data_IF_104912753008
#
_entry.id   IF_104912753008
#
_cell.length_a   1.000
_cell.length_b   1.000
_cell.length_c   1.000
_cell.angle_alpha   90.00
_cell.angle_beta   90.00
_cell.angle_gamma   90.00
#
_symmetry.space_group_name_H-M   'P 1'
#
loop_
_entity.id
_entity.type
_entity.pdbx_description
1 polymer ?
#
# COMPACT_ATOMS: atom_id res chain seq x y z
N UNK A 1 22.66 8.00 9.85
CA UNK A 1 22.07 6.98 10.98
C UNK A 1 23.02 7.65 11.65
N UNK A 2 21.95 8.17 13.19
CA UNK A 2 23.21 8.42 14.50
C UNK A 2 23.57 6.57 14.84
N UNK A 3 24.77 6.98 15.37
CA UNK A 3 25.26 5.60 16.53
C UNK A 3 25.91 6.16 17.39
N UNK A 4 25.41 7.62 18.42
CA UNK A 4 26.03 8.39 19.05
C UNK A 4 25.72 7.48 20.22
N UNK A 5 26.31 7.65 21.41
CA UNK A 5 25.89 7.29 22.85
C UNK A 5 24.69 7.13 23.98
N UNK A 6 23.80 8.01 22.86
CA UNK A 6 22.44 8.76 23.74
C UNK A 6 21.91 7.47 22.86
N UNK A 7 21.47 7.08 21.58
CA UNK A 7 20.84 6.24 20.67
C UNK A 7 21.43 4.59 21.11
N UNK A 8 22.53 4.32 22.39
CA UNK A 8 22.56 3.13 22.97
C UNK A 8 22.40 2.65 24.12
N UNK A 9 21.62 3.85 25.02
CA UNK A 9 20.82 3.86 25.71
C UNK A 9 19.83 2.61 25.81
N UNK A 10 19.44 1.68 27.27
CA UNK A 10 18.51 0.46 26.84
C UNK A 10 17.90 1.12 28.00
N UNK A 11 16.97 1.37 27.60
CA UNK A 11 15.57 1.43 28.96
C UNK A 11 15.13 0.39 29.58
N UNK A 12 14.79 0.05 30.81
CA UNK A 12 14.30 -1.13 31.52
C UNK A 12 12.86 -1.50 30.76
N UNK A 13 13.21 -2.94 29.93
CA UNK A 13 12.22 -3.67 29.21
C UNK A 13 12.28 -3.16 27.97
N UNK A 14 13.50 -2.76 27.39
CA UNK A 14 13.22 -2.36 25.94
C UNK A 14 14.33 -2.88 25.20
N UNK A 15 14.81 -3.06 23.69
CA UNK A 15 15.76 -3.21 23.30
C UNK A 15 16.49 -1.61 22.86
N UNK A 16 17.40 -1.31 22.96
CA UNK A 16 17.78 -0.26 22.59
C UNK A 16 17.27 0.54 21.49
N UNK A 17 17.34 2.21 21.35
CA UNK A 17 17.00 2.72 20.24
C UNK A 17 17.86 2.97 18.95
N UNK A 18 19.17 2.49 19.10
CA UNK A 18 19.98 1.80 17.72
C UNK A 18 19.46 0.41 17.02
N UNK A 19 19.21 -0.45 17.74
CA UNK A 19 18.67 -1.55 17.59
C UNK A 19 17.41 -1.86 16.85
N UNK A 20 16.45 -0.88 17.46
CA UNK A 20 15.00 -0.34 16.47
C UNK A 20 15.57 0.53 15.15
N UNK A 21 16.10 1.41 15.17
CA UNK A 21 17.22 2.28 14.16
C UNK A 21 17.58 1.12 13.01
N UNK A 22 18.17 -0.09 14.11
CA UNK A 22 18.80 -1.10 12.36
C UNK A 22 17.95 -1.79 12.24
N UNK A 23 16.83 -2.56 12.68
CA UNK A 23 15.72 -3.42 11.97
C UNK A 23 14.78 -2.31 11.08
N UNK A 24 15.00 -1.03 11.63
CA UNK A 24 13.73 0.14 10.56
C UNK A 24 14.90 -0.22 8.96
N UNK A 25 16.19 0.28 9.35
CA UNK A 25 16.76 0.62 8.45
C UNK A 25 17.00 -0.52 7.35
N UNK A 26 17.30 -1.88 7.97
CA UNK A 26 17.59 -2.97 7.41
C UNK A 26 16.01 -3.56 6.79
N UNK A 27 14.68 -2.93 7.32
CA UNK A 27 13.56 -3.52 6.46
C UNK A 27 13.34 -2.12 5.24
N UNK A 28 13.75 -1.18 5.20
CA UNK A 28 13.60 -0.39 4.06
C UNK A 28 14.62 -1.00 2.93
N UNK A 29 15.26 -1.17 2.99
CA UNK A 29 16.87 -1.51 2.50
C UNK A 29 16.11 -3.27 1.61
N UNK A 30 15.78 -4.15 2.36
CA UNK A 30 15.25 -5.54 2.10
C UNK A 30 13.99 -5.33 1.65
N UNK A 31 12.90 -4.22 1.80
CA UNK A 31 11.94 -3.99 1.25
C UNK A 31 12.10 -3.35 -0.56
N UNK A 32 12.93 -2.72 -1.05
CA UNK A 32 13.60 -2.43 -2.04
C UNK A 32 14.41 -3.34 -2.98
N UNK A 33 14.87 -4.17 -1.99
CA UNK A 33 15.78 -5.47 -2.27
C UNK A 33 14.57 -6.08 -3.19
N UNK A 34 13.69 -6.70 -2.24
CA UNK A 34 12.46 -7.50 -3.10
C UNK A 34 11.37 -6.64 -3.54
N UNK A 35 11.47 -5.87 -3.84
CA UNK A 35 10.72 -4.90 -4.73
C UNK A 35 11.40 -4.85 -6.35
N UNK A 36 12.26 -5.22 -6.29
CA UNK A 36 13.30 -4.59 -7.71
C UNK A 36 13.53 -3.17 -7.59
N UNK A 37 13.15 -2.41 -6.92
CA UNK A 37 13.49 -0.77 -7.16
C UNK A 37 14.86 -0.37 -7.56
N UNK A 38 14.95 0.31 -8.60
CA UNK A 38 15.98 0.94 -8.93
C UNK A 38 16.50 2.04 -8.54
N UNK A 39 15.99 2.30 -7.18
CA UNK A 39 16.58 3.13 -5.89
C UNK A 39 18.06 3.15 -5.40
N UNK A 40 18.59 4.18 -5.58
CA UNK A 40 20.35 4.44 -5.12
C UNK A 40 20.31 4.52 -3.68
N UNK A 41 20.47 3.95 -3.20
CA UNK A 41 20.96 3.90 -1.20
C UNK A 41 22.35 4.28 -0.97
N UNK A 42 22.41 5.54 -0.45
CA UNK A 42 23.65 5.89 0.25
C UNK A 42 23.29 5.73 2.26
N UNK A 43 24.38 5.15 2.88
CA UNK A 43 24.18 5.04 4.28
C UNK A 43 25.10 5.64 4.50
N UNK A 44 24.79 6.79 5.69
CA UNK A 44 26.21 7.96 6.36
C UNK A 44 25.64 7.43 7.86
N UNK A 45 26.78 6.85 8.67
CA UNK A 45 26.94 6.92 10.02
C UNK A 45 27.64 8.53 10.45
N UNK A 46 26.99 8.69 11.29
CA UNK A 46 27.51 9.62 12.82
C UNK A 46 27.04 9.55 13.82
N UNK A 47 28.93 9.82 14.76
CA UNK A 47 28.92 9.36 15.53
C UNK A 47 29.23 8.27 16.04
N UNK A 48 30.24 7.81 14.77
CA UNK A 48 31.63 6.82 14.79
C UNK A 48 32.79 7.57 14.94
N UNK A 49 34.09 6.64 15.55
CA UNK A 49 35.18 7.03 16.26
C UNK A 49 35.91 7.65 15.04
N UNK A 50 36.20 7.00 13.69
CA UNK A 50 36.72 7.12 12.33
C UNK A 50 35.76 7.93 11.82
N UNK A 51 36.71 8.88 10.85
CA UNK A 51 36.18 10.28 10.06
C UNK A 51 36.24 9.76 8.66
N UNK A 52 35.37 9.10 8.04
CA UNK A 52 35.70 8.77 6.33
C UNK A 52 34.57 9.20 5.94
N UNK A 53 34.82 10.25 5.38
CA UNK A 53 33.64 11.51 4.48
C UNK A 53 34.14 12.42 3.75
N UNK A 54 33.82 12.34 2.60
CA UNK A 54 34.69 13.41 1.23
C UNK A 54 35.08 14.69 1.83
N UNK A 55 34.43 15.02 2.93
CA UNK A 55 34.35 16.91 3.23
C UNK A 55 35.33 17.05 4.63
N UNK A 56 35.84 15.73 5.04
CA UNK A 56 36.48 16.06 6.07
C UNK A 56 38.51 16.48 5.70
N UNK A 57 38.23 16.26 4.47
CA UNK A 57 39.49 16.61 3.75
C UNK A 57 40.39 17.90 3.83
N UNK A 58 39.12 18.72 3.96
CA UNK A 58 38.94 20.29 3.96
C UNK A 58 39.44 20.73 5.07
N UNK A 59 39.08 20.35 6.52
CA UNK A 59 38.98 20.97 7.43
C UNK A 59 39.15 20.33 8.45
N UNK A 60 40.36 20.32 9.53
CA UNK A 60 40.59 19.67 10.61
C UNK A 60 39.77 19.42 12.08
N UNK A 61 39.02 20.40 12.05
CA UNK A 61 38.01 20.49 12.96
C UNK A 61 36.45 20.38 12.57
N UNK A 62 36.58 20.28 11.43
CA UNK A 62 34.83 20.10 10.86
C UNK A 62 34.22 18.73 10.27
N UNK A 63 33.03 18.50 10.63
CA UNK A 63 32.70 17.39 9.76
C UNK A 63 33.49 15.42 10.65
N UNK A 64 34.23 16.36 11.72
CA UNK A 64 34.35 14.65 12.21
C UNK A 64 33.61 14.02 12.68
N UNK A 65 33.58 12.59 13.29
CA UNK A 65 33.08 11.74 13.38
C UNK A 65 31.57 11.33 12.95
N UNK A 66 31.37 11.27 10.93
CA UNK A 66 31.19 11.11 10.55
C UNK A 66 31.54 9.90 9.22
N UNK A 67 31.11 8.58 9.07
CA UNK A 67 31.55 7.84 8.28
C UNK A 67 30.77 7.15 7.22
N UNK A 68 31.20 7.59 5.66
CA UNK A 68 30.62 6.91 4.76
C UNK A 68 30.56 5.69 4.24
N UNK A 69 29.73 5.25 5.18
CA UNK A 69 29.28 3.33 4.64
C UNK A 69 29.16 2.66 3.10
N UNK A 70 28.64 3.72 2.48
CA UNK A 70 28.00 3.28 1.19
C UNK A 70 27.77 4.39 0.53
N UNK A 71 28.40 4.44 -0.40
CA UNK A 71 28.09 5.68 -2.06
C UNK A 71 27.07 5.51 -2.51
N UNK A 72 26.46 6.23 -3.17
CA UNK A 72 24.99 6.03 -4.01
C UNK A 72 24.93 4.56 -4.78
N UNK A 73 24.19 3.42 -4.49
CA UNK A 73 24.34 2.51 -4.95
C UNK A 73 23.25 1.82 -5.20
N UNK A 74 22.97 0.80 -5.82
CA UNK A 74 21.69 -0.36 -6.05
C UNK A 74 21.61 -0.81 -4.73
N UNK A 75 20.55 -0.96 -4.45
CA UNK A 75 20.20 -1.81 -2.57
C UNK A 75 21.31 -3.26 -2.82
N UNK A 76 21.29 -3.81 -1.92
CA UNK A 76 22.67 -5.27 -2.01
C UNK A 76 22.39 -5.70 -0.73
N UNK A 77 22.09 -7.13 -0.65
CA UNK A 77 22.67 -7.81 0.34
C UNK A 77 23.76 -7.58 1.49
N UNK A 78 24.84 -7.28 1.10
CA UNK A 78 25.80 -6.73 1.53
C UNK A 78 25.70 -5.79 2.78
N UNK A 79 24.85 -4.65 2.26
CA UNK A 79 24.45 -3.74 3.16
C UNK A 79 24.02 -3.85 4.05
N UNK A 80 22.61 -4.95 3.98
CA UNK A 80 22.06 -5.37 5.49
C UNK A 80 22.63 -5.98 6.09
N UNK A 81 23.98 -7.07 5.51
CA UNK A 81 24.78 -7.65 6.66
C UNK A 81 25.67 -6.50 7.21
N UNK A 82 26.08 -5.83 6.34
CA UNK A 82 26.92 -4.20 7.26
C UNK A 82 26.15 -3.86 8.19
N UNK A 83 24.90 -3.49 8.30
CA UNK A 83 23.68 -3.16 9.04
C UNK A 83 23.38 -3.80 10.21
N UNK A 84 23.60 -4.96 10.27
CA UNK A 84 23.09 -5.68 11.41
C UNK A 84 24.11 -6.22 12.25
N UNK A 85 25.91 -6.28 11.60
CA UNK A 85 26.58 -6.93 12.34
C UNK A 85 28.05 -6.28 12.16
N UNK A 86 27.50 -4.92 11.18
CA UNK A 86 29.01 -4.39 11.09
C UNK A 86 29.06 -2.98 11.81
N UNK A 87 28.24 -2.40 12.39
CA UNK A 87 28.17 -1.03 12.96
C UNK A 87 29.40 -1.41 14.31
N UNK A 88 30.51 -0.18 14.36
CA UNK A 88 31.23 -0.09 15.25
C UNK A 88 31.11 -0.36 16.42
N UNK A 89 31.39 -1.25 17.53
CA UNK A 89 31.08 -1.13 19.00
C UNK A 89 31.19 0.28 19.62
N UNK A 90 32.36 1.03 19.24
CA UNK A 90 32.99 2.41 19.94
C UNK A 90 32.20 3.68 19.46
N UNK A 91 31.82 4.70 19.95
CA UNK A 91 31.16 5.76 19.75
C UNK A 91 32.06 6.85 20.22
N UNK A 92 31.43 8.04 19.69
CA UNK A 92 31.53 9.47 19.79
C UNK A 92 30.89 10.64 19.54
N UNK A 93 29.92 11.92 20.21
CA UNK A 93 29.39 12.60 19.97
C UNK A 93 29.40 13.43 18.39
N UNK A 94 28.78 13.39 17.55
CA UNK A 94 28.85 14.04 16.18
C UNK A 94 27.82 15.08 16.02
N UNK A 95 27.80 16.13 15.49
CA UNK A 95 27.15 17.34 14.83
C UNK A 95 26.21 16.83 14.15
N UNK A 96 24.86 17.14 14.11
CA UNK A 96 23.99 16.61 13.00
C UNK A 96 24.20 17.52 12.37
N UNK A 97 24.23 19.03 12.19
CA UNK A 97 24.27 19.47 11.05
C UNK A 97 25.24 19.06 9.98
N UNK A 98 26.48 18.69 10.66
CA UNK A 98 27.59 18.28 9.51
C UNK A 98 27.27 17.19 9.09
N UNK A 99 26.69 16.10 9.66
CA UNK A 99 26.14 14.90 9.20
C UNK A 99 25.37 15.17 8.29
N UNK A 100 24.25 16.49 8.26
CA UNK A 100 23.43 16.65 7.34
C UNK A 100 23.63 17.64 5.59
N UNK A 101 25.25 17.81 6.30
CA UNK A 101 25.70 18.80 5.23
C UNK A 101 26.68 17.61 3.76
N UNK A 102 27.04 16.32 4.89
CA UNK A 102 27.61 15.30 4.23
C UNK A 102 27.15 14.76 3.25
N UNK A 103 25.81 14.23 3.80
CA UNK A 103 24.96 13.64 3.22
C UNK A 103 23.49 14.33 2.13
N UNK A 104 24.16 15.63 1.96
CA UNK A 104 23.98 16.48 0.92
C UNK A 104 24.99 16.39 -0.31
N UNK A 105 26.13 16.76 0.01
CA UNK A 105 27.31 16.67 -0.65
C UNK A 105 27.23 14.81 -1.24
N UNK A 106 26.61 14.19 -0.98
CA UNK A 106 26.97 12.98 -1.35
C UNK A 106 25.66 12.52 -2.22
N UNK A 107 24.73 13.67 -1.87
CA UNK A 107 23.26 13.69 -2.85
C UNK A 107 23.97 13.97 -4.10
N UNK A 108 24.41 15.44 -4.24
CA UNK A 108 25.15 16.55 -5.08
C UNK A 108 25.89 15.80 -5.99
N UNK A 109 26.98 14.97 -5.26
CA UNK A 109 28.05 14.17 -6.13
C UNK A 109 27.46 12.99 -6.76
N UNK A 110 26.74 12.38 -6.46
CA UNK A 110 26.14 10.66 -6.97
C UNK A 110 25.09 11.28 -7.96
N UNK A 111 24.60 12.27 -7.61
CA UNK A 111 23.36 13.26 -9.05
C UNK A 111 23.96 13.62 -10.11
N UNK A 112 24.86 13.46 -10.14
CA UNK A 112 25.82 14.03 -11.58
C UNK A 112 25.62 13.30 -12.27
N UNK A 113 24.88 14.01 -13.48
CA UNK A 113 24.53 12.97 -14.83
C UNK A 113 23.88 12.01 -14.78
N UNK A 114 23.33 11.87 -13.44
CA UNK A 114 21.49 11.30 -13.67
C UNK A 114 20.49 12.22 -13.38
N UNK A 115 19.28 11.79 -13.94
CA UNK A 115 18.15 12.34 -13.07
C UNK A 115 17.64 11.10 -12.29
N UNK A 116 17.17 11.90 -11.24
CA UNK A 116 16.01 11.09 -10.52
C UNK A 116 14.93 11.49 -10.06
N UNK A 117 13.66 10.95 -10.10
CA UNK A 117 12.31 11.00 -10.09
C UNK A 117 12.40 12.21 -8.62
N UNK A 118 12.92 11.70 -7.82
CA UNK A 118 12.91 12.20 -6.32
C UNK A 118 13.90 12.16 -5.38
N UNK A 119 14.45 12.86 -4.70
CA UNK A 119 15.69 12.85 -3.73
C UNK A 119 14.75 12.84 -2.53
N UNK A 120 15.24 12.04 -1.43
CA UNK A 120 15.23 12.49 -0.05
C UNK A 120 16.13 11.47 0.91
N UNK A 121 16.20 12.27 2.07
CA UNK A 121 16.87 11.98 2.79
C UNK A 121 16.15 11.70 4.43
N UNK A 122 16.47 10.42 4.59
CA UNK A 122 16.11 10.00 5.77
C UNK A 122 16.89 9.61 6.71
N UNK A 123 16.62 10.60 8.54
CA UNK A 123 17.47 10.66 9.23
C UNK A 123 17.18 9.99 10.67
N UNK A 124 17.64 9.38 11.20
CA UNK A 124 17.70 8.27 12.10
C UNK A 124 18.31 8.68 13.77
N UNK A 125 17.26 9.55 14.45
CA UNK A 125 18.15 10.31 15.44
C UNK A 125 17.23 9.85 16.42
N UNK A 126 17.69 10.40 18.10
CA UNK A 126 16.51 10.38 19.06
C UNK A 126 16.60 12.06 19.50
N UNK A 127 17.51 12.71 18.57
CA UNK A 127 17.75 14.14 18.99
C UNK A 127 19.01 14.61 20.43
N UNK A 128 19.52 13.31 20.76
CA UNK A 128 20.30 13.83 21.69
C UNK A 128 21.80 14.40 21.67
N UNK A 129 21.74 14.94 20.54
CA UNK A 129 23.57 15.95 20.01
C UNK A 129 22.82 17.23 20.00
N UNK A 130 24.27 18.17 20.21
CA UNK A 130 24.26 19.32 20.10
C UNK A 130 23.99 20.11 18.61
N UNK A 131 22.76 21.09 18.67
CA UNK A 131 22.52 21.61 17.03
C UNK A 131 23.44 22.96 17.61
N UNK A 132 24.21 23.23 16.26
CA UNK A 132 24.73 24.12 16.32
C UNK A 132 23.92 25.79 15.39
N UNK A 133 24.03 26.57 15.89
CA UNK A 133 22.46 27.32 15.30
C UNK A 133 22.94 28.02 14.09
N UNK A 134 24.39 28.38 13.47
CA UNK A 134 24.68 29.29 12.44
C UNK A 134 24.70 28.15 11.08
N UNK A 135 24.39 27.08 10.95
CA UNK A 135 24.40 26.32 9.60
C UNK A 135 23.03 26.17 9.49
N UNK A 136 22.27 26.44 10.09
CA UNK A 136 21.04 26.33 9.94
C UNK A 136 20.04 27.03 8.39
N UNK A 137 20.59 28.00 7.79
CA UNK A 137 19.93 28.89 6.86
C UNK A 137 20.37 28.27 5.71
N UNK A 138 21.91 28.25 5.69
CA UNK A 138 22.15 27.52 4.71
C UNK A 138 21.86 26.07 4.49
N UNK A 139 21.70 25.22 4.92
CA UNK A 139 21.13 23.86 4.97
C UNK A 139 19.40 23.85 4.80
N UNK A 140 18.59 25.14 4.85
CA UNK A 140 17.20 25.31 4.49
C UNK A 140 17.20 25.64 3.00
N UNK A 141 18.61 26.50 2.54
CA UNK A 141 18.13 27.20 1.71
C UNK A 141 19.06 25.86 0.30
N UNK A 142 19.26 24.89 0.86
CA UNK A 142 20.19 23.88 -0.14
C UNK A 142 19.33 23.14 -0.08
N UNK A 143 18.43 22.52 0.76
CA UNK A 143 17.25 21.87 0.71
C UNK A 143 15.89 22.53 -0.48
N UNK A 144 15.92 23.32 -0.01
CA UNK A 144 15.04 24.35 -1.06
C UNK A 144 15.42 24.56 -2.78
N UNK A 145 16.84 24.34 -2.87
CA UNK A 145 17.57 24.80 -4.29
C UNK A 145 17.69 23.12 -4.85
N UNK A 146 17.55 22.21 -3.75
CA UNK A 146 17.53 20.62 -4.68
C UNK A 146 16.31 19.92 -4.52
N UNK A 147 15.38 20.75 -4.22
CA UNK A 147 14.18 20.03 -3.87
C UNK A 147 13.71 19.00 -3.25
N UNK A 148 14.83 18.78 -1.97
CA UNK A 148 15.03 17.69 -1.15
C UNK A 148 13.66 17.62 -0.24
N UNK A 149 13.51 16.12 0.42
CA UNK A 149 12.79 15.72 1.16
C UNK A 149 13.12 15.06 2.29
N UNK A 150 13.06 15.97 3.52
CA UNK A 150 13.80 14.80 4.39
C UNK A 150 12.48 14.67 5.67
N UNK A 151 12.61 13.44 5.55
CA UNK A 151 12.12 12.43 6.16
C UNK A 151 13.00 11.51 8.11
N UNK A 152 12.34 12.61 9.31
CA UNK A 152 13.07 12.55 10.22
C UNK A 152 12.42 11.50 10.97
N UNK A 153 13.21 10.77 11.56
CA UNK A 153 12.59 9.53 12.35
C UNK A 153 13.34 9.40 13.89
N UNK A 154 12.09 10.29 15.18
CA UNK A 154 12.55 9.68 16.25
C UNK A 154 12.23 8.42 16.36
N UNK A 155 13.95 8.06 17.28
CA UNK A 155 13.23 6.67 17.56
C UNK A 155 12.97 6.57 19.03
N UNK A 156 12.68 7.27 19.74
CA UNK A 156 12.40 7.45 21.08
C UNK A 156 10.81 7.17 21.03
N UNK A 157 10.01 7.35 19.75
CA UNK A 157 8.74 7.27 19.57
C UNK A 157 8.03 6.15 19.63
N UNK A 158 9.36 5.47 18.32
CA UNK A 158 8.96 4.04 17.99
C UNK A 158 8.94 3.22 19.37
N UNK A 159 10.08 2.80 20.35
CA UNK A 159 9.79 2.27 21.84
C UNK A 159 8.48 1.95 22.26
N UNK A 160 6.99 2.85 21.67
CA UNK A 160 6.20 2.63 22.50
C UNK A 160 5.15 1.73 21.82
N UNK A 161 5.46 0.74 20.84
CA UNK A 161 4.37 -0.44 20.58
C UNK A 161 5.12 -1.69 20.48
N UNK A 162 4.25 -2.46 21.22
CA UNK A 162 4.80 -4.03 21.43
C UNK A 162 3.89 -4.70 20.05
N UNK A 163 5.42 -5.47 19.53
CA UNK A 163 5.20 -5.83 18.09
C UNK A 163 5.02 -7.73 18.65
N UNK A 164 4.14 -7.88 18.49
CA UNK A 164 3.17 -9.43 19.05
C UNK A 164 3.22 -10.20 17.74
N UNK A 165 4.25 -11.10 17.63
CA UNK A 165 4.17 -12.41 16.09
C UNK A 165 3.67 -13.64 16.19
N UNK A 166 1.87 -13.91 16.00
CA UNK A 166 1.26 -14.63 16.23
C UNK A 166 1.15 -15.42 14.42
N UNK A 167 1.85 -16.86 14.80
CA UNK A 167 1.66 -17.87 13.36
C UNK A 167 -0.12 -18.19 13.44
N UNK A 168 0.16 -18.07 12.06
CA UNK A 168 -1.30 -18.90 11.67
C UNK A 168 -0.78 -20.29 10.64
N UNK A 169 -0.92 -21.19 11.00
CA UNK A 169 -1.59 -23.10 9.46
C UNK A 169 -2.63 -22.90 9.55
N UNK A 170 -3.40 -22.88 8.42
CA UNK A 170 -4.19 -23.32 8.07
C UNK A 170 -4.09 -24.60 6.10
N UNK A 171 -4.29 -25.75 6.78
CA UNK A 171 -5.16 -26.52 5.82
C UNK A 171 -5.08 -27.15 4.35
N UNK A 172 -4.80 -28.36 3.96
CA UNK A 172 -5.81 -28.63 2.74
C UNK A 172 -6.88 -28.69 2.69
N UNK A 173 -7.44 -28.95 1.59
CA UNK A 173 -9.04 -29.67 1.85
C UNK A 173 -8.73 -30.58 0.39
N UNK A 174 -9.46 -31.90 0.68
CA UNK A 174 -9.70 -33.06 -0.42
C UNK A 174 -10.75 -32.38 -1.08
N UNK A 175 -10.45 -34.11 -2.29
CA UNK A 175 -11.68 -33.48 -3.58
C UNK A 175 -12.38 -34.88 -2.97
N UNK A 176 -13.54 -35.01 -3.75
CA UNK A 176 -14.87 -35.81 -3.55
C UNK A 176 -15.49 -35.76 -4.83
N UNK A 177 -15.61 -37.16 -5.51
CA UNK A 177 -16.06 -37.02 -7.29
C UNK A 177 -17.40 -37.58 -6.55
N UNK A 178 -18.04 -37.45 -7.52
CA UNK A 178 -19.65 -38.34 -7.55
C UNK A 178 -19.73 -39.10 -9.41
N UNK A 179 -19.90 -39.75 -9.51
CA UNK A 179 -19.87 -40.36 -10.99
C UNK A 179 -21.85 -40.60 -10.91
N UNK A 180 -21.60 -40.45 -12.29
CA UNK A 180 -22.91 -40.17 -12.62
C UNK A 180 -22.70 -40.74 -14.44
N UNK A 181 -23.07 -41.69 -14.86
CA UNK A 181 -22.90 -42.55 -15.33
C UNK A 181 -23.53 -42.12 -17.47
N UNK A 182 -24.21 -41.23 -18.04
CA UNK A 182 -24.82 -40.13 -18.39
C UNK A 182 -23.51 -39.38 -19.23
N UNK A 183 -22.29 -39.23 -18.22
CA UNK A 183 -20.87 -38.72 -18.41
C UNK A 183 -20.26 -39.55 -19.65
N UNK A 184 -20.23 -40.65 -19.44
CA UNK A 184 -19.15 -42.22 -19.74
C UNK A 184 -19.46 -41.82 -21.39
N UNK A 185 -21.14 -42.42 -21.84
CA UNK A 185 -20.93 -41.97 -23.29
C UNK A 185 -20.86 -40.30 -23.89
N UNK A 186 -20.81 -39.62 -23.52
CA UNK A 186 -20.18 -37.83 -24.13
C UNK A 186 -18.82 -38.26 -23.73
N UNK A 187 -17.95 -38.65 -23.13
CA UNK A 187 -16.94 -38.92 -22.86
C UNK A 187 -16.05 -39.86 -24.06
N UNK A 188 -16.88 -41.13 -24.45
CA UNK A 188 -16.00 -41.40 -25.43
C UNK A 188 -15.98 -40.95 -27.04
N UNK A 189 -17.27 -40.56 -26.99
CA UNK A 189 -17.06 -39.10 -28.47
C UNK A 189 -16.64 -38.13 -28.38
N UNK A 190 -16.31 -37.49 -27.48
CA UNK A 190 -15.23 -36.35 -27.03
C UNK A 190 -13.63 -37.24 -27.15
N UNK A 191 -13.28 -38.22 -26.66
CA UNK A 191 -12.17 -38.56 -27.24
C UNK A 191 -11.51 -38.67 -28.00
N UNK A 192 -12.72 -39.52 -28.99
CA UNK A 192 -12.37 -39.44 -30.58
C UNK A 192 -12.53 -38.19 -31.35
N UNK A 193 -13.25 -36.83 -30.90
CA UNK A 193 -12.92 -35.62 -31.59
C UNK A 193 -11.64 -35.17 -30.77
N UNK A 194 -11.54 -35.16 -29.52
CA UNK A 194 -9.78 -34.69 -29.52
C UNK A 194 -8.68 -35.48 -29.98
N UNK A 195 -8.94 -36.80 -30.41
CA UNK A 195 -7.54 -37.84 -31.15
C UNK A 195 -7.60 -37.08 -33.00
N UNK A 196 -8.91 -37.11 -33.42
CA UNK A 196 -8.95 -36.22 -34.79
C UNK A 196 -8.16 -34.99 -34.42
N UNK A 197 -8.87 -34.22 -33.32
CA UNK A 197 -8.31 -32.50 -33.50
C UNK A 197 -6.51 -32.77 -33.11
N UNK A 198 -6.22 -33.32 -32.49
CA UNK A 198 -4.67 -33.54 -32.42
C UNK A 198 -4.30 -34.20 -33.75
N UNK A 199 -5.16 -34.35 -34.48
CA UNK A 199 -4.41 -35.13 -35.77
C UNK A 199 -4.28 -34.01 -36.67
N UNK A 200 -5.53 -32.85 -36.37
CA UNK A 200 -5.62 -31.86 -37.14
C UNK A 200 -5.02 -30.10 -37.22
N UNK A 201 -4.10 -29.98 -36.11
CA UNK A 201 -4.04 -28.72 -35.32
C UNK A 201 -4.85 -28.05 -34.96
N UNK A 202 -6.25 -28.89 -34.85
CA UNK A 202 -7.66 -28.06 -34.35
C UNK A 202 -7.79 -27.51 -32.70
N UNK A 203 -8.30 -26.93 -32.14
CA UNK A 203 -8.74 -26.75 -31.05
C UNK A 203 -10.14 -26.86 -30.71
N UNK A 204 -11.04 -27.21 -29.71
CA UNK A 204 -12.10 -27.76 -29.91
C UNK A 204 -12.94 -26.93 -28.79
N UNK A 205 -13.33 -26.10 -28.92
CA UNK A 205 -13.68 -24.94 -28.00
C UNK A 205 -15.54 -25.39 -27.87
N UNK A 206 -16.03 -26.00 -26.27
CA UNK A 206 -17.59 -25.70 -26.04
C UNK A 206 -17.62 -25.29 -25.00
N UNK A 207 -19.02 -24.41 -25.24
CA UNK A 207 -19.95 -24.09 -24.10
C UNK A 207 -20.82 -24.82 -23.98
N UNK A 208 -20.68 -25.36 -22.51
CA UNK A 208 -22.02 -25.51 -21.85
C UNK A 208 -23.55 -24.57 -21.45
N UNK A 209 -24.31 -25.29 -22.08
CA UNK A 209 -25.68 -24.71 -21.82
C UNK A 209 -26.63 -25.45 -21.05
N UNK A 210 -26.85 -25.41 -19.85
CA UNK A 210 -27.31 -26.86 -19.26
C UNK A 210 -26.97 -27.65 -19.62
N UNK A 211 -27.62 -28.21 -20.07
CA UNK A 211 -27.66 -30.18 -19.99
C UNK A 211 -26.99 -30.50 -21.51
N UNK A 212 -26.77 -29.52 -22.34
CA UNK A 212 -26.20 -29.57 -23.92
C UNK A 212 -24.87 -28.88 -23.82
N UNK A 213 -24.43 -29.57 -24.78
CA UNK A 213 -22.85 -28.90 -25.09
C UNK A 213 -22.95 -28.55 -26.61
N UNK A 214 -22.41 -27.46 -26.99
CA UNK A 214 -22.69 -27.10 -28.21
C UNK A 214 -20.89 -26.75 -28.41
N UNK A 215 -20.81 -27.49 -29.40
CA UNK A 215 -18.89 -27.18 -29.97
C UNK A 215 -19.16 -26.42 -30.86
N UNK A 216 -18.27 -25.24 -30.81
CA UNK A 216 -17.67 -24.40 -31.48
C UNK A 216 -16.53 -24.71 -32.63
N UNK A 217 -16.76 -25.02 -33.97
CA UNK A 217 -15.94 -25.44 -35.02
C UNK A 217 -15.24 -23.66 -35.46
N UNK A 218 -14.29 -23.04 -35.27
CA UNK A 218 -13.54 -21.98 -35.75
C UNK A 218 -14.28 -20.92 -34.45
N UNK A 219 -13.50 -20.55 -33.74
CA UNK A 219 -13.48 -19.26 -32.81
C UNK A 219 -13.40 -18.02 -33.81
N UNK A 220 -13.67 -17.42 -34.70
CA UNK A 220 -14.15 -16.39 -35.01
C UNK A 220 -14.86 -16.01 -34.36
N UNK A 221 -14.37 -15.20 -32.98
CA UNK A 221 -14.50 -13.99 -31.98
C UNK A 221 -15.32 -12.82 -32.41
N UNK A 222 -15.93 -13.60 -33.59
CA UNK A 222 -16.67 -12.28 -34.80
C UNK A 222 -18.27 -12.83 -34.61
N UNK A 223 -18.64 -13.05 -33.17
CA UNK A 223 -19.86 -12.53 -32.92
C UNK A 223 -20.10 -11.94 -31.91
N UNK A 224 -20.82 -10.84 -32.39
CA UNK A 224 -20.89 -9.45 -31.54
C UNK A 224 -19.86 -8.53 -31.37
N UNK A 225 -18.49 -8.34 -32.20
CA UNK A 225 -18.49 -6.99 -32.60
C UNK A 225 -19.90 -6.07 -33.18
N UNK A 226 -20.94 -6.58 -33.97
CA UNK A 226 -21.84 -6.00 -34.53
C UNK A 226 -22.54 -4.85 -33.76
N UNK A 227 -23.19 -5.36 -32.29
CA UNK A 227 -23.41 -4.62 -31.96
C UNK A 227 -22.82 -4.26 -30.30
N UNK A 228 -21.47 -4.21 -30.30
CA UNK A 228 -20.92 -3.74 -29.34
C UNK A 228 -21.13 -2.33 -29.55
N UNK A 229 -21.72 -1.70 -28.53
CA UNK A 229 -22.25 -0.67 -28.51
C UNK A 229 -21.01 0.61 -28.32
N UNK A 230 -20.08 1.03 -29.31
CA UNK A 230 -19.34 1.41 -29.73
C UNK A 230 -19.56 2.54 -28.76
N UNK A 231 -19.29 2.59 -27.13
CA UNK A 231 -19.40 3.38 -26.40
C UNK A 231 -17.67 4.01 -26.10
N UNK A 232 -17.32 4.74 -26.82
CA UNK A 232 -16.40 5.35 -26.75
C UNK A 232 -15.98 6.50 -25.28
N UNK A 233 -15.48 5.78 -24.30
CA UNK A 233 -14.73 6.58 -23.11
C UNK A 233 -16.47 7.82 -22.75
N UNK A 234 -17.63 6.83 -22.44
CA UNK A 234 -18.45 7.58 -22.05
C UNK A 234 -18.74 7.75 -20.90
N UNK A 235 -18.46 8.45 -19.68
CA UNK A 235 -19.26 7.99 -18.46
C UNK A 235 -20.66 8.87 -18.38
N UNK A 236 -21.71 7.78 -18.54
CA UNK A 236 -22.76 8.09 -18.61
C UNK A 236 -23.25 7.98 -17.46
N UNK A 237 -24.02 9.67 -16.78
CA UNK A 237 -24.04 9.78 -15.41
C UNK A 237 -25.64 9.91 -15.26
N UNK A 238 -25.93 9.46 -14.25
CA UNK A 238 -27.51 9.09 -13.49
C UNK A 238 -27.47 9.36 -12.33
N UNK A 239 -27.69 10.37 -11.87
CA UNK A 239 -28.06 10.85 -10.47
C UNK A 239 -29.02 10.01 -9.36
N UNK A 240 -28.62 9.42 -8.08
CA UNK A 240 -29.37 8.99 -7.21
C UNK A 240 -28.46 9.67 -5.88
N UNK A 241 -29.82 9.02 -5.10
CA UNK A 241 -29.32 9.57 -3.90
C UNK A 241 -28.34 8.34 -2.86
N UNK A 242 -27.21 8.89 -2.26
CA UNK A 242 -26.38 7.83 -1.61
C UNK A 242 -26.71 6.95 -0.94
N UNK A 243 -28.34 6.98 -0.16
CA UNK A 243 -28.73 6.42 0.93
C UNK A 243 -29.23 5.00 0.30
N UNK A 244 -29.52 4.97 -1.53
CA UNK A 244 -29.73 3.95 -2.46
C UNK A 244 -29.02 3.19 -2.23
N UNK A 245 -27.47 3.62 -2.37
CA UNK A 245 -26.32 2.74 -2.82
C UNK A 245 -25.73 1.87 -1.58
N UNK A 246 -26.19 1.18 -0.86
CA UNK A 246 -25.48 0.74 0.31
C UNK A 246 -23.87 -0.18 0.27
N UNK A 247 -22.84 -0.06 1.06
CA UNK A 247 -21.94 -0.52 1.40
C UNK A 247 -21.44 -2.03 0.85
N UNK A 248 -21.91 -3.02 1.11
CA UNK A 248 -22.75 -4.35 0.76
C UNK A 248 -22.82 -4.57 -0.73
N UNK A 249 -23.60 -3.41 -1.66
CA UNK A 249 -23.32 -3.69 -3.13
C UNK A 249 -22.50 -3.42 -3.74
N UNK A 250 -21.16 -3.06 -2.98
CA UNK A 250 -19.64 -3.37 -3.74
C UNK A 250 -19.10 -4.35 -4.17
N UNK A 251 -18.88 -3.89 -5.44
CA UNK A 251 -17.96 -5.27 -5.75
C UNK A 251 -16.51 -4.73 -6.62
N UNK A 252 -15.85 -5.75 -7.47
CA UNK A 252 -14.76 -5.99 -7.52
C UNK A 252 -13.42 -5.30 -6.41
N UNK A 253 -12.12 -5.33 -7.09
CA UNK A 253 -11.24 -5.38 -6.66
C UNK A 253 -10.23 -4.64 -6.40
N UNK A 254 -10.64 -3.34 -6.44
CA UNK A 254 -10.56 -1.68 -6.17
C UNK A 254 -11.48 -0.53 -6.12
N UNK A 255 -10.55 0.34 -5.52
CA UNK A 255 -11.12 1.56 -5.89
C UNK A 255 -10.48 2.65 -6.52
N UNK A 256 -11.09 3.68 -7.80
CA UNK A 256 -10.53 4.46 -8.28
C UNK A 256 -10.53 5.90 -7.57
N UNK A 257 -9.87 6.45 -8.07
CA UNK A 257 -9.89 7.91 -8.07
C UNK A 257 -9.86 8.45 -8.78
N UNK A 258 -11.05 9.81 -8.93
CA UNK A 258 -11.36 9.98 -10.64
C UNK A 258 -10.72 11.95 -10.02
N UNK A 259 -10.01 12.42 -11.37
CA UNK A 259 -9.66 13.66 -11.06
C UNK A 259 -9.98 14.47 -12.40
N UNK A 260 -10.11 15.81 -12.09
CA UNK A 260 -10.03 16.39 -13.86
C UNK A 260 -8.45 16.52 -14.02
N UNK A 261 -8.25 16.98 -15.37
CA UNK A 261 -6.88 16.67 -16.12
C UNK A 261 -6.34 18.52 -15.62
N UNK A 262 -5.53 18.62 -14.84
CA UNK A 262 -5.01 19.64 -14.55
C UNK A 262 -4.17 20.45 -15.70
N UNK A 263 -4.49 19.68 -16.61
CA UNK A 263 -4.33 21.06 -17.84
C UNK A 263 -5.29 22.07 -18.43
N UNK A 264 -6.31 21.27 -18.19
CA UNK A 264 -7.81 22.13 -18.37
C UNK A 264 -8.73 22.32 -17.00
N UNK A 265 -8.27 24.12 -17.04
CA UNK A 265 -8.82 24.60 -16.03
C UNK A 265 -10.73 25.38 -15.85
N UNK A 266 -11.04 24.88 -16.89
CA UNK A 266 -12.33 25.21 -17.05
C UNK A 266 -13.08 23.70 -17.05
N UNK A 267 -12.50 22.34 -17.09
CA UNK A 267 -12.75 21.24 -16.98
C UNK A 267 -12.50 20.69 -15.28
N UNK A 268 -11.70 21.43 -14.74
CA UNK A 268 -11.43 21.50 -13.29
C UNK A 268 -12.19 21.93 -12.86
N UNK A 269 -13.05 23.47 -13.04
CA UNK A 269 -13.77 24.22 -11.95
C UNK A 269 -15.39 23.63 -12.21
N UNK A 270 -15.35 22.91 -13.56
CA UNK A 270 -16.56 22.58 -13.63
C UNK A 270 -16.88 21.24 -12.70
N UNK A 271 -15.84 20.39 -12.85
CA UNK A 271 -15.73 18.80 -12.06
C UNK A 271 -15.79 19.17 -10.18
N UNK A 272 -15.04 20.20 -10.20
CA UNK A 272 -15.24 20.97 -8.76
C UNK A 272 -16.23 21.64 -8.11
N UNK A 273 -17.06 22.13 -9.60
CA UNK A 273 -18.55 22.63 -8.65
C UNK A 273 -19.72 21.26 -8.62
N UNK A 274 -19.28 20.17 -9.53
CA UNK A 274 -20.10 19.30 -9.88
C UNK A 274 -19.87 18.48 -8.82
N UNK A 275 -19.10 17.93 -7.87
CA UNK A 275 -18.66 17.30 -7.05
C UNK A 275 -19.32 18.14 -5.81
N UNK A 276 -19.00 19.68 -5.40
CA UNK A 276 -19.56 20.34 -4.15
C UNK A 276 -21.13 19.76 -4.36
N UNK A 277 -21.99 20.18 -5.47
CA UNK A 277 -23.44 20.45 -5.72
C UNK A 277 -24.04 18.90 -5.17
N UNK A 278 -22.78 17.86 -5.83
CA UNK A 278 -23.16 16.32 -5.63
C UNK A 278 -23.33 16.48 -3.67
N UNK A 279 -22.04 16.81 -2.93
CA UNK A 279 -22.55 17.03 -1.76
C UNK A 279 -23.64 17.53 -1.42
N UNK A 280 -23.72 18.54 -1.44
CA UNK A 280 -24.58 19.90 -1.35
C UNK A 280 -25.97 18.81 -0.81
N UNK A 281 -26.23 18.20 -2.27
CA UNK A 281 -27.61 17.43 -2.44
C UNK A 281 -27.37 16.20 -1.68
N UNK A 282 -26.57 15.89 -1.55
CA UNK A 282 -26.70 13.65 -1.07
C UNK A 282 -26.78 12.91 -2.24
N UNK A 283 -26.31 13.56 -3.36
CA UNK A 283 -26.40 12.67 -4.24
C UNK A 283 -24.80 11.70 -4.26
N UNK A 284 -25.45 10.71 -5.58
CA UNK A 284 -24.19 10.04 -6.19
C UNK A 284 -24.54 9.59 -7.43
N UNK A 285 -23.57 9.90 -8.58
CA UNK A 285 -23.56 9.25 -9.82
C UNK A 285 -23.12 8.06 -10.44
N UNK A 286 -24.17 7.14 -10.77
CA UNK A 286 -24.41 6.04 -11.38
C UNK A 286 -23.47 5.96 -12.21
N UNK A 287 -22.17 5.84 -13.07
CA UNK A 287 -21.76 5.43 -13.89
C UNK A 287 -21.40 4.16 -14.97
N UNK A 288 -21.61 4.09 -16.09
CA UNK A 288 -20.64 3.36 -17.13
C UNK A 288 -18.90 3.45 -17.41
N UNK A 289 -18.52 2.25 -17.21
CA UNK A 289 -17.12 2.78 -16.79
C UNK A 289 -16.24 1.42 -17.48
N UNK A 290 -15.42 1.78 -18.64
CA UNK A 290 -14.82 1.13 -19.94
C UNK A 290 -13.16 1.64 -19.71
N UNK A 291 -11.99 0.63 -19.52
CA UNK A 291 -11.30 1.09 -19.18
C UNK A 291 -10.76 1.45 -20.69
N UNK A 292 -10.66 -0.07 -21.15
CA UNK A 292 -10.30 0.81 -23.14
C UNK A 292 -11.09 -0.68 -23.93
N UNK A 293 -11.15 -0.05 -25.36
CA UNK A 293 -12.32 -0.73 -26.15
C UNK A 293 -12.08 -2.60 -26.15
N UNK A 294 -10.95 -2.95 -25.39
CA UNK A 294 -10.87 -4.42 -25.50
C UNK A 294 -11.13 -4.81 -24.26
N UNK A 295 -11.64 -3.94 -22.95
CA UNK A 295 -12.37 -4.17 -21.83
C UNK A 295 -13.94 -4.29 -21.59
N UNK A 296 -14.51 -5.29 -20.61
CA UNK A 296 -15.67 -5.26 -21.18
C UNK A 296 -16.11 -4.04 -19.77
N UNK A 297 -17.46 -3.57 -20.50
CA UNK A 297 -17.79 -2.38 -19.50
C UNK A 297 -18.25 -2.55 -17.95
N UNK A 298 -17.98 -2.01 -17.02
CA UNK A 298 -18.49 -2.35 -15.73
C UNK A 298 -19.55 -0.84 -15.62
N UNK A 299 -20.30 -1.42 -14.41
CA UNK A 299 -21.60 -0.16 -14.22
C UNK A 299 -20.42 0.04 -12.66
N UNK A 300 -20.38 1.26 -11.90
CA UNK A 300 -20.22 1.80 -10.93
C UNK A 300 -20.65 3.49 -10.23
N UNK A 301 -20.52 3.19 -9.22
CA UNK A 301 -20.88 4.94 -8.51
C UNK A 301 -19.83 5.77 -8.22
N UNK A 302 -19.99 7.05 -8.93
CA UNK A 302 -19.06 8.25 -8.43
C UNK A 302 -19.79 8.92 -6.97
N UNK A 303 -18.48 8.40 -5.76
CA UNK A 303 -19.13 9.44 -4.30
C UNK A 303 -18.21 10.59 -4.70
N UNK A 304 -19.10 11.78 -4.10
CA UNK A 304 -18.12 13.00 -4.52
C UNK A 304 -16.75 13.18 -3.20
N UNK A 305 -15.97 13.26 -3.31
CA UNK A 305 -15.27 13.29 -1.77
C UNK A 305 -14.07 14.67 -1.83
N UNK A 306 -14.43 15.64 -1.45
CA UNK A 306 -13.88 16.68 -1.17
C UNK A 306 -12.77 16.58 0.19
N UNK A 307 -11.72 17.15 0.18
CA UNK A 307 -10.76 17.22 0.78
C UNK A 307 -10.02 18.47 0.40
N UNK A 308 -9.37 19.21 2.31
CA UNK A 308 -8.88 20.27 2.08
C UNK A 308 -7.81 20.63 1.24
N UNK A 309 -6.95 19.60 0.56
CA UNK A 309 -6.22 19.97 -0.56
C UNK A 309 -6.78 19.78 -1.94
N UNK A 310 -7.92 18.64 -2.48
CA UNK A 310 -8.12 18.68 -3.34
C UNK A 310 -9.66 18.21 -3.60
N UNK A 311 -10.19 18.44 -5.07
CA UNK A 311 -11.68 17.59 -4.96
C UNK A 311 -11.47 16.41 -5.85
N UNK A 312 -12.45 15.38 -5.53
CA UNK A 312 -12.17 14.31 -6.37
C UNK A 312 -13.46 13.41 -6.49
N UNK A 313 -13.52 12.43 -6.92
CA UNK A 313 -15.09 11.37 -6.92
C UNK A 313 -14.11 10.24 -6.78
N UNK A 314 -14.49 9.09 -5.89
CA UNK A 314 -14.25 8.13 -5.41
C UNK A 314 -15.20 6.90 -6.43
N UNK A 315 -14.53 6.29 -7.16
CA UNK A 315 -15.44 5.37 -7.97
C UNK A 315 -15.30 3.67 -7.50
N UNK A 316 -16.31 3.46 -7.34
CA UNK A 316 -16.82 1.84 -7.05
C UNK A 316 -17.06 1.03 -8.16
N UNK A 317 -17.07 -0.40 -8.01
CA UNK A 317 -17.88 -0.88 -9.15
C UNK A 317 -19.17 -1.68 -7.94
N UNK A 318 -20.09 -1.54 -9.00
CA UNK A 318 -21.33 -2.04 -8.69
C UNK A 318 -21.44 -3.88 -9.39
N UNK A 319 -22.32 -4.17 -8.66
CA UNK A 319 -22.42 -5.70 -9.05
C UNK A 319 -24.05 -5.75 -10.46
N UNK A 320 -23.59 -6.27 -11.44
CA UNK A 320 -24.48 -6.20 -12.13
C UNK A 320 -25.84 -7.60 -11.71
N UNK A 321 -27.35 -7.47 -12.35
CA UNK A 321 -28.13 -8.54 -11.52
C UNK A 321 -27.98 -10.15 -11.30
N UNK A 322 -27.07 -10.37 -12.27
CA UNK A 322 -26.78 -11.72 -12.19
C UNK A 322 -25.29 -12.06 -11.37
N UNK A 323 -24.98 -11.31 -10.55
CA UNK A 323 -24.17 -11.66 -9.82
C UNK A 323 -24.42 -11.00 -8.40
N UNK A 324 -25.66 -10.75 -7.86
CA UNK A 324 -26.60 -10.34 -7.10
C UNK A 324 -26.91 -11.88 -6.53
N UNK A 325 -26.13 -12.41 -5.61
CA UNK A 325 -26.79 -13.82 -4.78
C UNK A 325 -28.07 -13.41 -3.81
N UNK A 326 -29.11 -14.11 -4.34
CA UNK A 326 -30.28 -13.45 -2.93
C UNK A 326 -30.22 -14.46 -2.16
N UNK A 327 -29.83 -14.77 -0.85
CA UNK A 327 -30.19 -15.89 0.37
C UNK A 327 -31.57 -15.31 1.51
N UNK A 328 -32.37 -16.41 1.44
CA UNK A 328 -33.50 -16.06 2.57
C UNK A 328 -32.95 -16.76 3.43
N UNK A 329 -32.45 -16.31 4.58
CA UNK A 329 -31.88 -16.10 5.86
C UNK A 329 -33.28 -15.72 6.89
N UNK A 330 -33.45 -16.73 7.56
CA UNK A 330 -34.38 -16.69 8.98
C UNK A 330 -34.02 -15.70 9.97
N UNK A 331 -35.03 -14.85 10.44
CA UNK A 331 -34.70 -13.54 11.29
C UNK A 331 -34.27 -13.65 12.56
N UNK A 332 -33.40 -13.53 12.84
CA UNK A 332 -32.99 -13.75 14.28
C UNK A 332 -33.78 -12.76 15.29
N UNK A 333 -34.34 -11.32 14.98
CA UNK A 333 -34.86 -10.27 16.02
C UNK A 333 -36.38 -10.98 16.49
N UNK A 334 -37.19 -11.93 15.19
CA UNK A 334 -38.50 -12.44 15.75
C UNK A 334 -38.68 -13.48 16.21
N UNK A 335 -37.10 -14.09 16.30
CA UNK A 335 -37.11 -15.40 16.86
C UNK A 335 -37.34 -15.46 18.44
N UNK A 336 -38.31 -15.75 19.20
CA UNK A 336 -38.45 -15.83 20.66
C UNK A 336 -37.65 -16.74 21.54
N UNK A 337 -36.70 -17.89 20.38
CA UNK A 337 -36.13 -19.08 20.73
C UNK A 337 -34.81 -18.41 21.39
N UNK A 338 -34.41 -17.12 20.65
CA UNK A 338 -32.90 -16.81 20.02
C UNK A 338 -33.11 -15.21 20.99
N UNK A 339 -34.01 -14.59 21.72
CA UNK A 339 -33.96 -13.67 22.15
C UNK A 339 -32.98 -13.64 23.48
N UNK A 340 -32.26 -12.50 23.61
CA UNK A 340 -31.34 -12.21 24.45
C UNK A 340 -31.90 -11.80 25.64
N UNK A 341 -30.64 -12.35 27.02
CA UNK A 341 -31.42 -11.39 28.21
C UNK A 341 -31.01 -10.55 28.55
N UNK A 342 -31.36 -10.03 29.56
CA UNK A 342 -31.13 -8.23 29.76
C UNK A 342 -29.61 -8.40 30.61
N UNK A 343 -29.47 -9.78 30.87
CA UNK A 343 -27.91 -9.58 31.78
C UNK A 343 -27.35 -10.35 30.39
N UNK A 344 -27.57 -10.72 29.54
CA UNK A 344 -26.55 -10.57 28.44
C UNK A 344 -26.00 -9.74 27.47
N UNK A 345 -27.39 -8.83 27.28
CA UNK A 345 -27.19 -7.48 27.25
C UNK A 345 -26.67 -6.49 27.54
N UNK A 346 -26.66 -6.74 28.97
CA UNK A 346 -25.84 -5.47 29.70
C UNK A 346 -23.93 -6.39 29.87
N UNK A 347 -24.06 -7.47 29.73
CA UNK A 347 -22.40 -8.22 29.62
C UNK A 347 -21.49 -7.43 27.93
N UNK A 348 -22.93 -7.45 27.04
CA UNK A 348 -22.01 -7.25 25.73
C UNK A 348 -21.81 -5.77 25.80
N UNK A 349 -22.52 -5.22 26.64
CA UNK A 349 -22.60 -3.39 26.36
C UNK A 349 -21.72 -3.05 26.99
N UNK A 350 -21.20 -3.78 28.37
CA UNK A 350 -19.70 -3.71 29.15
C UNK A 350 -18.61 -4.06 27.86
N UNK A 351 -18.82 -4.83 27.17
CA UNK A 351 -17.80 -5.65 26.46
C UNK A 351 -17.78 -4.06 25.21
N UNK A 352 -18.56 -3.74 25.07
CA UNK A 352 -18.38 -3.14 23.72
C UNK A 352 -17.78 -1.78 24.23
N UNK A 353 -17.82 -1.67 25.47
CA UNK A 353 -17.00 -0.04 26.12
C UNK A 353 -15.64 -0.13 26.78
N UNK A 354 -15.76 -1.37 26.81
CA UNK A 354 -14.85 -1.97 27.04
C UNK A 354 -13.51 -2.54 26.30
N UNK A 355 -14.02 -2.59 24.90
CA UNK A 355 -13.22 -2.65 23.94
C UNK A 355 -13.10 -1.56 22.53
N UNK A 356 -13.65 -0.99 22.91
CA UNK A 356 -14.29 0.37 22.26
C UNK A 356 -12.58 0.97 21.69
N UNK A 357 -12.31 1.71 20.69
CA UNK A 357 -11.07 1.39 20.01
C UNK A 357 -11.21 3.18 19.38
N UNK A 358 -12.22 3.76 19.71
CA UNK A 358 -12.84 5.48 19.07
C UNK A 358 -12.52 6.07 20.78
N UNK A 359 -11.84 7.30 20.73
CA UNK A 359 -11.00 7.98 21.63
C UNK A 359 -11.41 9.15 21.09
N UNK A 360 -12.61 9.56 21.92
CA UNK A 360 -13.15 10.92 21.38
C UNK A 360 -12.19 12.13 22.46
N UNK A 361 -11.57 12.56 21.95
CA UNK A 361 -10.53 13.49 22.59
C UNK A 361 -11.57 15.24 22.23
N UNK A 362 -11.31 15.93 22.97
CA UNK A 362 -11.68 17.38 22.26
C UNK A 362 -11.21 17.93 21.14
N UNK A 363 -10.42 17.52 20.34
CA UNK A 363 -9.77 17.25 19.50
C UNK A 363 -10.18 16.95 18.28
N UNK A 364 -10.98 15.83 18.46
CA UNK A 364 -11.62 14.88 17.23
C UNK A 364 -11.13 13.37 18.16
N UNK A 365 -12.01 12.59 17.02
CA UNK A 365 -11.85 11.08 17.16
C UNK A 365 -10.72 10.73 16.62
N UNK A 366 -10.18 9.93 17.18
CA UNK A 366 -8.49 9.34 17.53
C UNK A 366 -8.82 7.99 17.92
N UNK A 367 -9.11 7.28 16.80
CA UNK A 367 -9.02 6.54 16.76
C UNK A 367 -7.50 5.73 16.82
N UNK A 368 -7.47 4.09 18.17
CA UNK A 368 -6.55 4.01 18.88
C UNK A 368 -5.44 3.08 17.95
N UNK A 369 -6.38 2.32 17.00
CA UNK A 369 -5.96 1.70 16.30
C UNK A 369 -5.80 1.57 14.63
N UNK A 370 -5.31 2.27 14.20
CA UNK A 370 -6.16 2.70 12.55
C UNK A 370 -5.25 1.26 11.68
N UNK A 371 -6.10 0.29 11.41
CA UNK A 371 -5.30 -0.80 10.56
C UNK A 371 -4.95 -0.39 9.30
N UNK A 372 -5.95 0.59 9.05
CA UNK A 372 -5.29 1.32 7.52
C UNK A 372 -3.81 1.38 7.34
N UNK A 373 -3.11 1.99 8.33
CA UNK A 373 -2.22 2.52 8.44
C UNK A 373 -0.70 1.66 8.68
N UNK A 374 -1.41 0.28 8.86
CA UNK A 374 -0.36 -0.95 9.07
C UNK A 374 -0.14 -1.36 7.84
N UNK A 375 1.44 -1.85 7.54
CA UNK A 375 1.58 -2.87 6.40
C UNK A 375 0.86 -4.43 6.96
N UNK A 376 0.99 -4.84 5.37
CA UNK A 376 0.22 -6.17 4.84
C UNK A 376 1.39 -6.77 6.25
N UNK A 377 0.95 -7.93 6.94
CA UNK A 377 2.51 -8.61 7.73
C UNK A 377 2.74 -9.88 7.31
N UNK A 378 1.90 -10.66 6.23
CA UNK A 378 2.13 -11.60 5.31
C UNK A 378 3.35 -11.25 4.68
N UNK A 379 3.80 -9.77 3.96
CA UNK A 379 4.93 -9.50 2.77
C UNK A 379 6.70 -9.31 3.68
N UNK A 380 5.80 -8.42 5.29
CA UNK A 380 6.60 -8.20 6.18
C UNK A 380 7.55 -10.08 6.27
N UNK A 381 6.89 -10.53 6.76
CA UNK A 381 7.15 -11.97 6.96
C UNK A 381 8.08 -12.50 6.04
N UNK A 382 7.53 -12.35 4.61
CA UNK A 382 8.12 -13.15 3.68
C UNK A 382 9.44 -12.36 3.68
N UNK A 383 9.65 -10.81 3.15
CA UNK A 383 10.84 -10.71 3.27
C UNK A 383 11.89 -11.03 4.88
N UNK A 384 11.65 -11.27 5.71
CA UNK A 384 12.47 -12.00 6.95
C UNK A 384 12.62 -13.55 7.00
N UNK A 385 11.87 -13.97 5.92
CA UNK A 385 12.17 -15.45 5.61
C UNK A 385 13.11 -16.03 4.91
N UNK A 386 13.45 -14.89 3.65
CA UNK A 386 14.25 -14.37 2.44
C UNK A 386 15.69 -14.09 3.21
N UNK A 387 15.17 -13.07 3.70
CA UNK A 387 16.86 -12.24 4.54
C UNK A 387 17.82 -13.22 5.23
#
# INVERSE_FOLDING_TARGET
MDVGPSMREIPPGRSSALSLCQQCVSWIVQRRIFTESKDEIAVVLFGTIETENPLASNTETEYQHISLVRNLLMADWNLVKYIDEGIPSECQEANLADALMVAMHVLVSGTRGRSFAQKSIVLFTDFGTVLNDDQYQTIIQDIKELQLEIVLIDCIQLSGMPVQVENFTVFERDRCEEDNVKLRRQHTAADICKKLVSAADGTCCSIRYGYHYHYCHHFSIVYNLGQQFLIIKSISIQETEGKQIKPHYYSGDGSYLVFANSSNKAGCAAFSAFAHAMQQTGKVAIVRYCYSVRSSPRIGVLIPLIKRGYTSFVYLSLPFAEEIATFALPSLIQNDRIKPSDEQLDAVDRLIDALDLTNVSPEGEKELYRSKDILNPSIQFLFRVRA
#
